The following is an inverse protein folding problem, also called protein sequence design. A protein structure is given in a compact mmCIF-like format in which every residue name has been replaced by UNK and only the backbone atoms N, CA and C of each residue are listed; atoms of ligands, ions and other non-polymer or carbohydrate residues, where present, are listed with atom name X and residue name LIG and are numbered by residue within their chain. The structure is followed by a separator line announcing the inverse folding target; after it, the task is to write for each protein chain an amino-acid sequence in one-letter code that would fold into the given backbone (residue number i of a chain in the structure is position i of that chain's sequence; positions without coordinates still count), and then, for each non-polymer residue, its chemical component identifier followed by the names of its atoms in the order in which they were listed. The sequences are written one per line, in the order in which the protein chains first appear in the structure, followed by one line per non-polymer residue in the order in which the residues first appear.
data_IF_004019245236
#
_entry.id   IF_004019245236
#
_cell.length_a   1.000
_cell.length_b   1.000
_cell.length_c   1.000
_cell.angle_alpha   90.00
_cell.angle_beta   90.00
_cell.angle_gamma   90.00
#
_symmetry.space_group_name_H-M   'P 1'
#
loop_
_entity.id
_entity.type
_entity.pdbx_description
1 polymer ?
#
# COMPACT_ATOMS: atom_id res chain seq x y z
N UNK A 1 2.28 21.46 -4.67
CA UNK A 1 2.07 20.06 -3.82
C UNK A 1 3.71 19.70 -3.78
N UNK A 2 4.15 19.62 -2.84
CA UNK A 2 5.95 19.34 -3.21
C UNK A 2 6.00 17.61 -2.95
N UNK A 3 7.23 16.80 -4.08
CA UNK A 3 7.78 15.90 -4.35
C UNK A 3 7.15 14.75 -3.30
N UNK A 4 7.25 14.74 -1.45
CA UNK A 4 7.40 13.88 -1.03
C UNK A 4 5.08 14.43 -0.89
N UNK A 5 4.87 14.64 -0.48
CA UNK A 5 3.20 14.28 -0.56
C UNK A 5 2.84 14.22 -2.24
N UNK A 6 3.05 14.26 -3.21
CA UNK A 6 2.91 13.39 -4.21
C UNK A 6 3.06 11.92 -4.50
N UNK A 7 4.38 11.32 -3.42
CA UNK A 7 4.47 10.43 -2.86
C UNK A 7 3.58 9.64 -1.95
N UNK A 8 3.27 10.14 -0.80
CA UNK A 8 1.77 9.79 0.06
C UNK A 8 0.84 9.56 -0.86
N UNK A 9 0.43 10.38 -1.66
CA UNK A 9 -0.54 10.51 -2.56
C UNK A 9 -0.62 9.43 -3.02
N UNK A 10 0.41 8.91 -3.93
CA UNK A 10 0.62 7.64 -4.95
C UNK A 10 0.36 6.49 -3.76
N UNK A 11 1.28 6.40 -2.88
CA UNK A 11 0.61 5.26 -1.85
C UNK A 11 -0.56 5.14 -1.82
N UNK A 12 -1.16 6.03 -1.33
CA UNK A 12 -2.95 5.66 -0.77
C UNK A 12 -3.28 5.25 -2.23
N UNK A 13 -2.75 5.55 -3.42
CA UNK A 13 -3.90 4.92 -4.97
C UNK A 13 -3.36 3.56 -5.15
N UNK A 14 -1.96 3.30 -4.54
CA UNK A 14 -1.23 1.93 -5.22
C UNK A 14 -2.58 0.79 -3.73
N UNK A 15 -2.89 1.80 -2.69
CA UNK A 15 -3.39 0.92 -1.83
C UNK A 15 -5.05 0.13 -2.02
N UNK A 16 -5.65 0.97 -2.93
CA UNK A 16 -6.67 0.21 -3.77
C UNK A 16 -6.05 -1.04 -5.09
N UNK A 17 -5.18 -0.85 -5.61
CA UNK A 17 -4.32 -1.76 -6.64
C UNK A 17 -3.99 -2.70 -6.08
N UNK A 18 -2.80 -2.61 -4.93
CA UNK A 18 -2.69 -3.69 -4.29
C UNK A 18 -3.89 -4.80 -3.74
N UNK A 19 -4.85 -4.06 -3.43
CA UNK A 19 -6.19 -4.82 -2.98
C UNK A 19 -6.79 -5.39 -3.98
N UNK A 20 -6.68 -5.11 -5.29
CA UNK A 20 -7.46 -5.63 -6.29
C UNK A 20 -6.52 -6.37 -6.89
N UNK A 21 -5.44 -6.86 -7.07
CA UNK A 21 -4.75 -7.83 -7.26
C UNK A 21 -4.43 -8.96 -6.26
N UNK A 22 -4.54 -8.77 -5.04
CA UNK A 22 -4.76 -9.81 -4.21
C UNK A 22 -6.17 -10.58 -3.77
N UNK A 23 -7.34 -9.63 -4.09
CA UNK A 23 -8.62 -10.48 -4.05
C UNK A 23 -9.18 -10.77 -5.50
N UNK A 24 -8.55 -10.09 -6.41
CA UNK A 24 -9.41 -10.56 -7.81
C UNK A 24 -9.05 -12.10 -7.79
N UNK A 25 -9.36 -12.94 -7.10
CA UNK A 25 -10.02 -14.37 -7.72
C UNK A 25 -11.53 -14.43 -7.93
N UNK A 26 -11.41 -15.25 -9.51
CA UNK A 26 -12.44 -15.00 -10.18
C UNK A 26 -13.03 -16.36 -9.21
N UNK A 27 -14.59 -16.00 -9.14
CA UNK A 27 -15.88 -17.15 -8.85
C UNK A 27 -15.01 -18.84 -9.62
N UNK A 28 -14.45 -19.71 -8.60
CA UNK A 28 -14.36 -20.96 -9.26
C UNK A 28 -12.27 -20.70 -8.79
N UNK A 29 -11.94 -19.83 -8.43
CA UNK A 29 -10.81 -20.40 -8.18
C UNK A 29 -9.59 -20.37 -9.21
N UNK A 30 -9.91 -19.33 -10.23
CA UNK A 30 -9.28 -19.05 -11.36
C UNK A 30 -8.54 -17.90 -11.11
N UNK A 31 -7.14 -17.76 -11.12
CA UNK A 31 -6.48 -16.14 -10.96
C UNK A 31 -6.38 -15.81 -12.50
N UNK A 32 -6.73 -14.59 -12.95
CA UNK A 32 -7.03 -14.05 -14.08
C UNK A 32 -5.69 -14.22 -14.72
N UNK A 33 -4.29 -14.09 -13.41
CA UNK A 33 -3.17 -14.06 -14.37
C UNK A 33 -2.03 -14.62 -13.43
N UNK A 34 -1.27 -15.56 -14.16
CA UNK A 34 -0.58 -16.28 -13.48
C UNK A 34 0.51 -15.65 -12.34
N UNK A 35 0.27 -16.03 -11.38
CA UNK A 35 1.50 -15.30 -9.89
C UNK A 35 0.79 -13.93 -9.16
N UNK A 36 -0.46 -14.05 -9.65
CA UNK A 36 -1.11 -12.64 -8.86
C UNK A 36 -0.80 -12.07 -7.63
N UNK A 37 -0.62 -13.50 -6.62
CA UNK A 37 -0.32 -12.72 -5.40
C UNK A 37 1.56 -12.69 -5.00
N UNK A 38 1.95 -12.95 -6.47
CA UNK A 38 3.61 -12.33 -6.33
C UNK A 38 3.57 -11.01 -6.80
N UNK A 39 2.61 -10.16 -7.56
CA UNK A 39 2.63 -9.12 -8.06
C UNK A 39 1.83 -8.31 -6.88
N UNK A 40 0.88 -9.01 -6.11
CA UNK A 40 0.63 -8.19 -5.18
C UNK A 40 1.38 -8.04 -3.93
N UNK A 41 2.22 -9.19 -3.98
CA UNK A 41 3.38 -8.85 -3.19
C UNK A 41 4.57 -7.73 -2.95
N UNK A 42 4.65 -7.48 -4.93
CA UNK A 42 5.58 -6.72 -5.10
C UNK A 42 5.38 -5.21 -5.18
N UNK A 43 3.86 -4.68 -5.34
CA UNK A 43 2.99 -4.18 -4.95
C UNK A 43 2.93 -3.81 -3.35
N UNK A 44 2.97 -4.12 -2.89
CA UNK A 44 3.05 -4.21 -1.33
C UNK A 44 4.50 -3.73 -0.81
N UNK A 45 5.33 -4.53 -1.29
CA UNK A 45 7.11 -4.41 -0.82
C UNK A 45 7.51 -2.62 -1.41
N UNK A 46 6.79 -2.31 -2.89
CA UNK A 46 7.17 -1.52 -3.08
C UNK A 46 6.12 -0.13 -2.23
N UNK A 47 5.16 -0.33 -2.21
CA UNK A 47 4.30 0.87 -1.42
C UNK A 47 4.73 0.85 0.21
N UNK A 48 5.43 0.34 0.64
CA UNK A 48 6.09 -0.23 1.81
C UNK A 48 7.32 0.92 2.02
N UNK A 49 8.26 0.15 0.66
CA UNK A 49 9.35 1.18 0.46
C UNK A 49 9.40 2.68 0.37
N UNK A 50 8.18 3.16 0.01
CA UNK A 50 8.07 4.42 -0.61
C UNK A 50 8.00 5.28 0.62
N UNK A 51 7.33 4.78 2.02
CA UNK A 51 7.33 5.13 3.07
C UNK A 51 8.54 5.89 4.10
N UNK A 52 9.71 5.20 3.37
CA UNK A 52 11.21 5.46 4.39
C UNK A 52 11.89 6.95 3.21
N UNK A 53 11.30 6.80 2.15
CA UNK A 53 11.97 7.38 0.68
C UNK A 53 10.82 8.85 1.25
N UNK A 54 9.84 9.08 0.97
CA UNK A 54 9.17 10.56 1.15
C UNK A 54 9.65 11.24 2.77
N UNK A 55 9.59 10.50 3.94
CA UNK A 55 10.13 11.02 4.77
C UNK A 55 11.09 11.44 4.96
N UNK A 56 11.98 10.75 3.79
CA UNK A 56 13.57 10.83 3.97
C UNK A 56 14.15 12.32 3.04
N UNK A 57 13.15 12.29 2.14
CA UNK A 57 13.02 13.46 0.64
C UNK A 57 12.57 14.39 1.64
N UNK A 58 11.70 14.43 2.20
CA UNK A 58 11.08 15.75 3.41
C UNK A 58 12.32 16.49 4.06
N UNK A 59 12.56 15.77 5.12
CA UNK A 59 13.87 15.72 5.66
C UNK A 59 15.04 16.53 5.17
N UNK A 60 15.55 16.31 4.05
CA UNK A 60 16.49 16.34 3.67
C UNK A 60 16.51 17.43 2.71
N UNK A 61 15.20 18.19 1.96
CA UNK A 61 14.71 19.24 1.32
C UNK A 61 14.36 20.38 2.09
N UNK A 62 13.87 20.08 3.29
CA UNK A 62 13.48 20.94 4.22
C UNK A 62 11.90 21.16 3.86
N UNK A 63 11.51 20.48 3.36
CA UNK A 63 9.96 20.32 2.64
C UNK A 63 8.97 19.44 3.30
N UNK A 64 9.19 19.58 5.03
CA UNK A 64 8.76 19.27 5.73
C UNK A 64 6.90 19.22 5.89
N UNK A 65 5.61 19.36 5.33
CA UNK A 65 4.50 20.01 5.42
C UNK A 65 3.40 19.22 6.75
N UNK A 66 2.59 20.01 7.49
CA UNK A 66 2.03 19.40 8.02
C UNK A 66 0.77 18.68 7.76
N UNK A 67 0.57 18.71 6.15
CA UNK A 67 -0.49 17.66 5.31
C UNK A 67 0.46 16.33 5.59
N UNK A 68 1.82 16.56 5.32
CA UNK A 68 2.77 15.32 5.04
C UNK A 68 2.46 14.40 6.36
N UNK A 69 2.77 14.94 7.01
CA UNK A 69 2.52 14.75 8.67
C UNK A 69 1.76 13.85 8.90
N UNK A 70 0.75 14.38 8.80
CA UNK A 70 -0.64 13.75 8.76
C UNK A 70 -1.05 12.80 7.71
N UNK A 71 -0.37 12.94 6.74
CA UNK A 71 -0.76 11.75 5.60
C UNK A 71 -0.09 10.60 5.65
N UNK A 72 1.55 10.59 6.34
CA UNK A 72 2.37 9.59 6.32
C UNK A 72 1.86 8.31 7.62
N UNK A 73 0.75 8.78 8.70
CA UNK A 73 0.64 7.61 9.38
C UNK A 73 -0.75 6.98 9.35
N UNK A 74 -1.68 8.00 8.47
CA UNK A 74 -2.75 7.86 7.67
C UNK A 74 -2.37 6.89 6.96
N UNK A 75 -1.62 6.76 6.03
CA UNK A 75 -1.37 5.92 4.61
C UNK A 75 -0.63 4.38 5.14
N UNK A 76 -0.08 4.65 6.19
CA UNK A 76 0.63 3.59 6.76
C UNK A 76 -0.26 2.32 7.57
N UNK A 77 -0.92 3.48 8.68
CA UNK A 77 -2.29 2.09 8.96
C UNK A 77 -3.27 1.48 7.98
N UNK A 78 -3.42 2.56 6.75
CA UNK A 78 -4.80 2.04 6.10
C UNK A 78 -3.90 0.55 5.05
N UNK A 79 -2.49 1.02 4.55
CA UNK A 79 -1.88 0.08 3.69
C UNK A 79 -1.76 -0.97 4.88
N UNK A 80 -1.40 -1.47 5.81
CA UNK A 80 -1.11 -2.51 6.77
C UNK A 80 -2.50 -3.12 7.12
N UNK A 81 -3.97 -2.30 7.30
CA UNK A 81 -4.95 -2.67 7.89
C UNK A 81 -5.63 -2.75 6.19
N UNK A 82 -5.63 -2.46 5.59
CA UNK A 82 -6.04 -3.12 4.13
C UNK A 82 -5.11 -4.55 3.79
N UNK A 83 -3.83 -4.60 3.98
CA UNK A 83 -3.17 -6.13 3.97
C UNK A 83 -3.79 -6.95 4.73
N UNK A 84 -3.95 -6.81 6.01
CA UNK A 84 -4.09 -7.84 6.82
C UNK A 84 -5.73 -8.59 6.89
N UNK A 85 -6.47 -7.33 6.20
CA UNK A 85 -8.48 -7.55 6.21
C UNK A 85 -8.44 -8.60 5.02
N UNK A 86 -7.49 -8.41 3.81
CA UNK A 86 -7.68 -9.09 2.82
C UNK A 86 -6.97 -10.76 2.86
N UNK A 87 -6.09 -10.21 3.30
CA UNK A 87 -5.77 -12.25 4.37
C UNK A 87 -6.84 -12.52 5.06
N UNK A 88 -7.36 -12.05 6.27
CA UNK A 88 -8.29 -12.59 6.67
C UNK A 88 -9.44 -13.37 5.68
N UNK A 89 -9.88 -12.45 4.71
CA UNK A 89 -10.82 -12.82 4.14
C UNK A 89 -10.42 -13.77 2.65
N UNK A 90 -9.13 -14.12 2.33
CA UNK A 90 -8.90 -14.68 1.75
C UNK A 90 -8.63 -16.30 2.45
N UNK A 91 -8.98 -16.06 3.77
CA UNK A 91 -8.48 -17.33 4.97
C UNK A 91 -7.44 -17.61 4.82
N UNK A 92 -6.04 -17.10 4.99
CA UNK A 92 -4.69 -17.10 5.00
C UNK A 92 -4.16 -17.03 6.41
N UNK A 93 -4.67 -15.55 6.86
CA UNK A 93 -4.56 -15.21 8.38
C UNK A 93 -5.96 -15.56 8.92
N UNK A 94 -5.91 -16.19 10.48
CA UNK A 94 -7.18 -15.64 11.29
C UNK A 94 -7.53 -14.37 11.84
N UNK A 95 -8.53 -13.97 11.85
CA UNK A 95 -8.68 -12.25 12.86
C UNK A 95 -8.80 -12.23 14.07
N UNK A 96 -8.02 -13.41 14.86
CA UNK A 96 -7.88 -13.31 16.29
C UNK A 96 -7.59 -14.82 16.21
#
# INVERSE_FOLDING_TARGET
MNLPNRLTLARIILIPVFMTFLLLKVPKGYTLFPHQDLVAAVIFILAAATDGLDGYIARKRNQVTNLGKFMDPLADKLLVSAALISLVELGEVTAW
#
